data_IF_320492438887
#
_entry.id   IF_320492438887
#
_cell.length_a   1.000
_cell.length_b   1.000
_cell.length_c   1.000
_cell.angle_alpha   90.00
_cell.angle_beta   90.00
_cell.angle_gamma   90.00
#
_symmetry.space_group_name_H-M   'P 1'
#
loop_
_entity.id
_entity.type
_entity.pdbx_description
1 polymer ?
#
# COMPACT_ATOMS: atom_id res chain seq x y z
N UNK A 1 -51.20 -5.80 -18.25
CA UNK A 1 -52.28 -7.21 -18.56
C UNK A 1 -50.35 -8.45 -18.70
N UNK A 2 -50.86 -9.15 -17.21
CA UNK A 2 -49.60 -10.57 -17.48
C UNK A 2 -49.62 -11.41 -17.70
N UNK A 3 -49.10 -12.04 -18.80
CA UNK A 3 -48.95 -13.53 -19.06
C UNK A 3 -48.80 -14.36 -17.54
N UNK A 4 -49.23 -15.12 -17.12
CA UNK A 4 -48.75 -15.93 -16.65
C UNK A 4 -48.26 -17.07 -17.83
N UNK A 5 -46.70 -17.63 -17.61
CA UNK A 5 -46.04 -18.71 -18.38
C UNK A 5 -46.68 -19.74 -17.78
N UNK A 6 -47.33 -20.61 -18.88
CA UNK A 6 -47.24 -21.62 -17.59
C UNK A 6 -46.09 -22.74 -17.92
N UNK A 7 -46.07 -23.62 -16.39
CA UNK A 7 -44.81 -23.82 -15.91
C UNK A 7 -44.54 -25.48 -16.70
N UNK A 8 -43.97 -25.84 -17.48
CA UNK A 8 -43.96 -27.07 -18.24
C UNK A 8 -42.75 -27.48 -17.55
N UNK A 9 -43.62 -29.04 -16.53
CA UNK A 9 -42.75 -29.97 -16.04
C UNK A 9 -42.23 -30.84 -16.98
N UNK A 10 -40.70 -30.98 -17.33
CA UNK A 10 -39.84 -32.09 -17.86
C UNK A 10 -39.76 -33.08 -16.66
N UNK A 11 -40.25 -33.98 -17.20
CA UNK A 11 -40.20 -35.42 -16.94
C UNK A 11 -38.49 -35.68 -16.14
N UNK A 12 -38.35 -35.33 -15.06
CA UNK A 12 -36.66 -35.96 -14.53
C UNK A 12 -36.87 -37.64 -14.42
N UNK A 13 -36.45 -38.06 -15.78
CA UNK A 13 -35.86 -39.08 -16.09
C UNK A 13 -34.29 -39.26 -15.11
N UNK A 14 -34.77 -39.59 -13.90
CA UNK A 14 -33.35 -40.30 -12.99
C UNK A 14 -32.40 -41.42 -13.58
N UNK A 15 -31.40 -41.26 -14.76
CA UNK A 15 -31.00 -41.95 -15.35
C UNK A 15 -29.84 -42.73 -13.64
N UNK A 16 -30.31 -44.04 -14.02
CA UNK A 16 -30.12 -44.97 -12.57
C UNK A 16 -28.33 -45.94 -13.37
N UNK A 17 -27.86 -45.03 -14.08
CA UNK A 17 -26.49 -45.60 -14.15
C UNK A 17 -26.14 -45.92 -13.09
N UNK A 18 -25.31 -47.16 -12.85
CA UNK A 18 -24.72 -47.60 -11.86
C UNK A 18 -23.37 -46.96 -11.79
N UNK A 19 -22.61 -46.19 -10.87
CA UNK A 19 -21.48 -45.35 -10.86
C UNK A 19 -20.69 -46.40 -10.49
N UNK A 20 -19.72 -46.38 -11.47
CA UNK A 20 -18.64 -47.96 -11.53
C UNK A 20 -17.92 -48.01 -10.19
N UNK A 21 -18.17 -48.96 -9.48
CA UNK A 21 -18.06 -49.08 -8.42
C UNK A 21 -16.32 -49.48 -7.99
N UNK A 22 -14.95 -48.86 -8.23
CA UNK A 22 -13.94 -49.11 -8.49
C UNK A 22 -13.66 -47.47 -8.20
N UNK A 23 -13.91 -46.62 -7.45
CA UNK A 23 -13.00 -45.48 -6.83
C UNK A 23 -12.30 -46.45 -6.10
N UNK A 24 -11.11 -46.50 -6.41
CA UNK A 24 -9.56 -46.96 -6.02
C UNK A 24 -9.34 -46.01 -4.80
N UNK A 25 -9.43 -46.13 -3.22
CA UNK A 25 -9.52 -45.70 -2.20
C UNK A 25 -8.10 -45.19 -2.47
N UNK A 26 -7.55 -44.07 -3.50
CA UNK A 26 -6.58 -43.06 -3.38
C UNK A 26 -6.57 -42.40 -2.05
N UNK A 27 -5.26 -42.95 -1.41
CA UNK A 27 -4.92 -42.47 0.19
C UNK A 27 -5.19 -41.21 0.06
N UNK A 28 -4.98 -40.56 1.15
CA UNK A 28 -4.81 -39.05 1.62
C UNK A 28 -3.35 -38.63 1.17
N UNK A 29 -3.12 -37.97 0.11
CA UNK A 29 -1.37 -37.51 0.06
C UNK A 29 -0.75 -37.50 1.21
N UNK A 30 0.40 -38.07 1.00
CA UNK A 30 1.53 -38.30 2.13
C UNK A 30 1.62 -36.81 2.86
N UNK A 31 1.54 -36.86 4.04
CA UNK A 31 1.37 -35.63 5.18
C UNK A 31 2.63 -34.61 4.57
N UNK A 32 2.17 -33.67 4.02
CA UNK A 32 4.01 -32.91 3.99
C UNK A 32 4.30 -32.35 5.35
N UNK A 33 5.63 -32.33 5.50
CA UNK A 33 6.74 -31.75 5.98
C UNK A 33 6.23 -30.67 6.83
N UNK A 34 6.38 -30.39 8.22
CA UNK A 34 5.91 -29.37 9.27
C UNK A 34 6.15 -28.01 8.43
N UNK A 35 7.38 -27.66 8.16
CA UNK A 35 7.83 -26.16 7.64
C UNK A 35 7.41 -25.98 6.09
N UNK A 36 6.60 -26.68 5.32
CA UNK A 36 5.74 -26.97 4.32
C UNK A 36 4.40 -26.82 4.58
N UNK A 37 3.85 -27.00 5.58
CA UNK A 37 3.08 -26.53 5.72
C UNK A 37 2.30 -25.25 7.11
N UNK A 38 3.80 -24.90 7.62
CA UNK A 38 3.60 -23.59 8.45
C UNK A 38 3.61 -22.12 6.97
N UNK A 39 4.64 -22.56 6.71
CA UNK A 39 4.70 -21.93 5.21
C UNK A 39 3.51 -21.71 4.07
N UNK A 40 2.52 -22.69 4.35
CA UNK A 40 1.37 -22.27 3.53
C UNK A 40 0.12 -21.68 4.00
N UNK A 41 0.31 -21.56 5.04
CA UNK A 41 -0.96 -20.51 6.15
C UNK A 41 -1.39 -19.43 6.03
N UNK A 42 -2.80 -18.99 5.90
CA UNK A 42 -3.29 -17.86 5.23
C UNK A 42 -2.46 -16.21 5.88
N UNK A 43 -1.43 -16.84 6.88
CA UNK A 43 -1.38 -15.89 7.87
C UNK A 43 0.27 -15.81 6.99
N UNK A 44 1.00 -16.40 6.29
CA UNK A 44 2.02 -16.74 5.53
C UNK A 44 2.14 -16.62 4.56
N UNK A 45 1.03 -16.10 3.67
CA UNK A 45 0.60 -15.61 2.54
C UNK A 45 1.88 -15.04 2.19
N UNK A 46 2.58 -14.77 0.97
CA UNK A 46 3.45 -13.75 0.07
C UNK A 46 2.99 -12.30 0.32
N UNK A 47 2.06 -12.29 0.37
CA UNK A 47 1.17 -10.78 0.71
C UNK A 47 1.85 -9.78 2.37
N UNK A 48 1.28 -11.04 2.98
CA UNK A 48 1.39 -10.70 4.55
C UNK A 48 3.21 -11.09 4.86
N UNK A 49 4.16 -11.65 4.08
CA UNK A 49 5.33 -11.81 4.22
C UNK A 49 5.70 -10.58 3.99
N UNK A 50 5.94 -9.67 2.57
CA UNK A 50 6.24 -8.25 1.97
C UNK A 50 5.89 -7.30 3.21
N UNK A 51 4.72 -7.34 3.41
CA UNK A 51 4.34 -6.64 4.96
C UNK A 51 5.34 -6.65 6.11
N UNK A 52 5.51 -7.99 6.25
CA UNK A 52 6.34 -8.35 7.31
C UNK A 52 8.15 -7.77 7.28
N UNK A 53 8.42 -8.10 6.03
CA UNK A 53 9.80 -7.49 5.42
C UNK A 53 9.79 -5.97 5.45
N UNK A 54 9.12 -5.52 4.79
CA UNK A 54 8.79 -3.88 4.87
C UNK A 54 8.71 -3.24 7.01
N UNK A 55 8.63 -4.14 7.44
CA UNK A 55 8.47 -3.80 9.11
C UNK A 55 9.57 -4.13 9.56
N UNK A 56 10.64 -5.44 9.24
CA UNK A 56 11.63 -5.95 9.89
C UNK A 56 12.46 -5.05 9.43
N UNK A 57 13.10 -4.59 8.03
CA UNK A 57 13.56 -3.62 7.60
C UNK A 57 13.64 -2.30 8.66
N UNK A 58 12.34 -1.94 8.79
CA UNK A 58 12.23 -0.22 9.65
C UNK A 58 12.35 -0.70 11.04
N UNK A 59 12.06 -1.73 11.78
CA UNK A 59 12.54 -1.88 12.86
C UNK A 59 14.19 -2.31 12.87
N UNK A 60 14.21 -2.64 12.35
CA UNK A 60 16.25 -2.76 12.33
C UNK A 60 16.73 -1.54 11.77
N UNK A 61 16.45 -0.70 11.07
CA UNK A 61 17.00 0.88 10.98
C UNK A 61 16.71 1.28 11.98
N UNK A 62 15.32 1.30 12.86
CA UNK A 62 15.41 1.61 14.54
C UNK A 62 15.99 1.33 15.47
N UNK A 63 16.05 -0.12 15.65
CA UNK A 63 17.39 -0.58 16.47
C UNK A 63 18.62 0.05 16.71
N UNK A 64 19.03 0.19 15.27
CA UNK A 64 20.30 0.70 15.03
C UNK A 64 20.35 2.32 15.10
N UNK A 65 19.42 2.98 14.89
CA UNK A 65 18.86 4.31 15.22
C UNK A 65 19.63 4.62 16.99
N UNK A 66 18.77 4.04 17.67
CA UNK A 66 18.62 3.44 19.35
C UNK A 66 19.80 3.16 19.99
N UNK A 67 20.41 2.25 19.26
CA UNK A 67 21.35 1.89 19.94
C UNK A 67 22.68 2.54 19.40
N UNK A 68 22.85 2.48 17.93
CA UNK A 68 24.32 3.17 17.40
C UNK A 68 24.33 4.81 16.78
N UNK A 69 22.96 4.95 16.59
CA UNK A 69 22.25 6.56 16.29
C UNK A 69 22.37 7.38 17.50
N UNK A 70 22.43 6.57 19.08
CA UNK A 70 21.75 7.74 20.07
C UNK A 70 20.38 8.46 19.94
N UNK A 71 19.83 7.90 18.97
CA UNK A 71 18.44 8.51 18.60
C UNK A 71 17.71 8.83 20.25
N UNK A 72 16.86 9.88 20.43
CA UNK A 72 16.31 10.51 21.62
C UNK A 72 17.47 10.08 22.80
N UNK A 73 18.56 10.11 22.56
CA UNK A 73 19.09 10.39 23.66
C UNK A 73 19.24 11.19 24.20
N UNK A 74 19.55 12.33 24.75
CA UNK A 74 19.84 13.55 26.16
C UNK A 74 19.76 14.56 24.61
N UNK A 75 18.82 14.62 24.37
CA UNK A 75 18.85 16.41 23.37
C UNK A 75 18.56 16.08 21.65
N UNK A 76 18.81 14.70 21.18
CA UNK A 76 19.43 14.17 19.63
C UNK A 76 17.79 14.22 19.60
N UNK A 77 17.12 15.12 18.62
CA UNK A 77 16.41 14.51 17.97
C UNK A 77 16.77 14.31 16.08
N UNK A 78 16.83 13.26 15.53
CA UNK A 78 17.22 13.41 14.08
C UNK A 78 15.96 13.21 13.02
N UNK A 79 15.36 14.67 13.23
CA UNK A 79 14.19 15.01 11.96
C UNK A 79 14.93 14.56 10.57
N UNK A 80 15.72 14.78 10.12
CA UNK A 80 16.32 14.81 8.94
C UNK A 80 16.69 13.25 8.17
N UNK A 81 16.51 12.15 9.25
CA UNK A 81 16.71 10.85 9.03
C UNK A 81 15.46 10.22 9.33
N UNK A 82 14.41 10.65 10.60
CA UNK A 82 12.97 10.76 10.29
C UNK A 82 12.40 10.92 9.44
N UNK A 83 12.39 12.21 8.89
CA UNK A 83 11.80 12.22 7.31
C UNK A 83 11.89 11.75 5.79
N UNK A 84 13.09 11.38 6.00
CA UNK A 84 13.92 10.51 5.07
C UNK A 84 13.00 8.74 5.18
N UNK A 85 12.94 8.48 6.29
CA UNK A 85 11.97 7.48 6.57
C UNK A 85 11.00 7.41 5.72
N UNK A 86 10.15 8.22 6.54
CA UNK A 86 8.91 8.60 6.05
C UNK A 86 9.01 8.89 4.68
N UNK A 87 9.55 9.74 4.09
CA UNK A 87 9.78 9.67 2.20
C UNK A 87 9.75 8.42 1.56
N UNK A 88 10.80 7.35 2.06
CA UNK A 88 11.37 6.27 1.71
C UNK A 88 10.11 5.21 1.71
N UNK A 89 9.28 5.62 2.81
CA UNK A 89 8.43 3.87 3.23
C UNK A 89 7.17 4.54 2.61
N UNK A 90 5.96 6.05 2.21
CA UNK A 90 5.77 6.78 1.75
C UNK A 90 5.45 6.47 -0.04
N UNK A 91 6.40 6.87 -0.15
CA UNK A 91 7.34 6.71 -1.78
C UNK A 91 7.24 5.38 -2.07
N UNK A 92 7.63 3.94 -1.49
CA UNK A 92 7.23 2.76 -1.71
C UNK A 92 6.00 2.31 -1.83
N UNK A 93 4.90 2.39 -0.76
CA UNK A 93 3.40 2.50 -0.74
C UNK A 93 2.83 3.52 -1.77
N UNK A 94 3.31 4.41 -2.24
CA UNK A 94 2.65 4.84 -3.82
C UNK A 94 2.95 4.50 -5.18
N UNK A 95 4.63 4.42 -5.10
CA UNK A 95 5.40 3.92 -6.66
C UNK A 95 4.85 2.47 -6.98
N UNK A 96 4.90 1.59 -6.08
CA UNK A 96 4.41 0.14 -6.23
C UNK A 96 2.80 -0.22 -6.96
N UNK A 97 2.05 1.03 -6.35
CA UNK A 97 0.62 1.03 -7.43
C UNK A 97 0.89 1.66 -8.91
N UNK A 98 1.94 2.45 -9.00
CA UNK A 98 1.68 2.64 -10.26
C UNK A 98 2.03 1.98 -11.32
N UNK A 99 0.89 2.31 -12.83
CA UNK A 99 1.15 1.08 -13.61
C UNK A 99 2.00 0.93 -14.54
N UNK A 100 2.85 2.00 -14.48
CA UNK A 100 4.23 1.83 -15.07
C UNK A 100 5.21 0.59 -14.07
N UNK A 101 5.17 0.81 -12.43
CA UNK A 101 5.94 0.28 -11.86
C UNK A 101 5.52 -1.51 -11.99
N UNK A 102 3.99 -1.74 -11.99
CA UNK A 102 3.71 -2.77 -12.46
C UNK A 102 4.14 -3.63 -13.48
N UNK A 103 3.62 -3.02 -14.41
CA UNK A 103 4.05 -3.56 -15.72
C UNK A 103 5.60 -4.14 -15.80
N UNK A 104 6.14 -3.53 -15.37
CA UNK A 104 7.53 -3.18 -15.20
C UNK A 104 7.93 -4.30 -14.63
N UNK A 105 7.81 -4.80 -13.51
CA UNK A 105 7.80 -6.40 -12.25
C UNK A 105 7.41 -6.81 -13.42
N UNK A 106 5.84 -6.84 -13.92
CA UNK A 106 5.44 -8.08 -14.50
C UNK A 106 6.23 -8.24 -15.47
N UNK A 107 6.99 -7.60 -16.32
CA UNK A 107 7.94 -7.90 -17.63
C UNK A 107 8.72 -8.34 -17.09
N UNK A 108 9.86 -7.98 -15.87
CA UNK A 108 10.86 -8.87 -15.48
C UNK A 108 10.60 -10.08 -14.79
N UNK A 109 9.23 -10.35 -14.47
CA UNK A 109 9.08 -11.72 -13.22
C UNK A 109 8.07 -12.59 -15.16
N UNK A 110 7.73 -11.89 -15.82
CA UNK A 110 7.66 -12.91 -16.89
C UNK A 110 9.20 -13.58 -18.17
N UNK A 111 9.95 -12.25 -18.08
CA UNK A 111 10.78 -12.29 -19.47
C UNK A 111 12.22 -13.74 -18.56
N UNK A 112 11.59 -14.25 -17.48
CA UNK A 112 12.48 -15.27 -16.83
C UNK A 112 12.93 -16.39 -17.50
N UNK A 113 13.98 -16.71 -18.45
CA UNK A 113 14.07 -17.99 -19.51
C UNK A 113 13.80 -18.69 -18.78
N UNK A 114 13.40 -19.92 -20.08
CA UNK A 114 12.37 -21.05 -20.08
C UNK A 114 13.37 -22.11 -18.98
N UNK A 115 14.76 -22.45 -19.34
CA UNK A 115 15.71 -22.88 -19.12
C UNK A 115 16.42 -23.07 -17.10
N UNK A 116 15.55 -21.47 -16.77
CA UNK A 116 15.89 -21.38 -15.14
C UNK A 116 15.12 -22.59 -14.50
N UNK A 117 15.51 -22.90 -13.15
CA UNK A 117 14.91 -23.86 -12.30
C UNK A 117 13.56 -23.23 -12.18
N UNK A 118 12.91 -24.58 -12.15
CA UNK A 118 10.94 -24.14 -11.91
C UNK A 118 11.14 -23.42 -10.43
N UNK A 119 11.56 -23.84 -9.47
CA UNK A 119 11.68 -23.06 -8.07
C UNK A 119 11.71 -21.53 -8.19
N UNK A 120 12.40 -21.10 -9.23
CA UNK A 120 13.38 -19.65 -9.38
C UNK A 120 11.95 -18.96 -10.25
N UNK A 121 11.05 -19.55 -11.37
CA UNK A 121 9.91 -19.22 -11.76
C UNK A 121 8.72 -19.41 -10.64
N UNK A 122 8.89 -19.90 -10.20
CA UNK A 122 7.02 -20.21 -9.19
C UNK A 122 7.38 -18.71 -8.27
N UNK A 123 8.71 -18.57 -7.92
CA UNK A 123 8.92 -17.33 -7.23
C UNK A 123 8.64 -16.06 -7.89
N UNK A 124 8.50 -15.31 -8.98
CA UNK A 124 8.69 -14.87 -9.92
C UNK A 124 7.18 -14.70 -10.24
N UNK A 125 6.34 -16.09 -10.39
CA UNK A 125 4.70 -16.05 -10.96
C UNK A 125 4.07 -15.34 -9.76
N UNK A 126 4.62 -15.38 -8.06
CA UNK A 126 3.76 -14.48 -7.33
C UNK A 126 4.36 -13.28 -7.20
N UNK A 127 4.53 -12.30 -8.14
CA UNK A 127 4.92 -11.32 -8.31
C UNK A 127 4.07 -10.20 -8.05
N UNK A 128 2.30 -10.59 -8.13
CA UNK A 128 0.99 -10.28 -8.15
C UNK A 128 0.38 -9.78 -6.35
N UNK A 129 1.42 -10.39 -5.47
CA UNK A 129 1.44 -10.23 -4.42
C UNK A 129 2.06 -8.72 -3.27
N UNK A 130 2.52 -8.00 -4.96
CA UNK A 130 3.53 -6.70 -4.27
C UNK A 130 1.92 -5.64 -3.52
N UNK A 131 0.61 -6.14 -3.17
CA UNK A 131 0.33 -5.29 -2.92
C UNK A 131 0.46 -4.69 -1.12
N UNK A 132 1.23 -6.19 -0.61
CA UNK A 132 1.75 -6.40 0.81
C UNK A 132 2.93 -5.20 0.89
N UNK A 133 3.64 -4.38 -0.14
CA UNK A 133 4.70 -3.32 -0.12
C UNK A 133 3.89 -2.14 -0.14
N UNK A 134 2.78 -2.01 -0.75
CA UNK A 134 2.01 -0.92 -0.78
C UNK A 134 1.44 -0.49 0.75
N UNK A 135 0.62 -1.78 1.17
CA UNK A 135 0.26 -1.89 2.93
C UNK A 135 1.30 -1.77 4.16
N UNK A 136 2.46 -2.43 3.86
CA UNK A 136 4.01 -1.99 4.74
C UNK A 136 4.34 -0.79 5.07
N UNK A 137 4.14 -0.07 3.45
CA UNK A 137 5.28 1.24 3.40
C UNK A 137 3.88 2.24 3.54
N UNK A 138 2.79 1.79 3.49
CA UNK A 138 1.52 2.63 4.23
C UNK A 138 1.63 2.88 5.70
N UNK A 139 1.69 1.44 6.36
CA UNK A 139 1.81 1.78 7.41
C UNK A 139 2.66 1.68 8.34
N UNK A 140 3.99 1.27 7.75
CA UNK A 140 5.24 2.33 8.42
C UNK A 140 5.76 3.15 8.35
N UNK A 141 5.31 4.11 7.23
CA UNK A 141 5.47 5.14 6.78
C UNK A 141 4.61 6.28 7.55
N UNK A 142 3.02 5.98 8.05
CA UNK A 142 2.62 6.26 9.00
C UNK A 142 2.86 6.69 9.90
N UNK A 143 3.74 5.22 10.91
CA UNK A 143 4.38 5.38 12.13
C UNK A 143 5.17 5.88 12.14
N UNK A 144 5.96 6.10 11.03
CA UNK A 144 7.22 6.61 11.37
C UNK A 144 7.18 8.23 10.94
N UNK A 145 6.05 8.63 10.25
CA UNK A 145 5.59 10.40 9.90
C UNK A 145 5.17 10.72 11.19
N UNK A 146 4.49 9.96 12.48
CA UNK A 146 3.92 9.97 13.95
C UNK A 146 4.96 9.73 14.81
N UNK A 147 6.12 9.59 14.72
CA UNK A 147 7.18 9.58 15.56
C UNK A 147 8.26 10.48 14.78
N UNK A 148 7.73 11.61 13.77
CA UNK A 148 8.37 12.76 13.20
C UNK A 148 7.87 14.18 13.80
N UNK A 149 6.43 13.48 13.81
CA UNK A 149 5.26 14.15 14.28
C UNK A 149 5.65 14.76 15.90
N UNK A 150 5.88 13.62 16.76
CA UNK A 150 6.27 13.59 18.31
C UNK A 150 7.83 14.87 18.15
N UNK A 151 8.84 14.19 17.46
CA UNK A 151 10.01 14.55 17.43
C UNK A 151 10.11 16.09 16.99
N UNK A 152 9.17 16.82 16.18
CA UNK A 152 9.04 18.05 15.84
C UNK A 152 8.22 19.12 17.25
N UNK A 153 7.40 18.07 17.95
CA UNK A 153 6.65 18.44 18.83
C UNK A 153 7.99 18.77 19.82
N UNK A 154 8.81 17.94 19.94
CA UNK A 154 9.85 18.07 21.74
C UNK A 154 10.44 19.02 21.17
N UNK A 155 10.93 19.26 19.62
CA UNK A 155 11.79 20.15 19.09
C UNK A 155 11.25 21.76 19.47
N UNK A 156 10.01 22.01 18.94
CA UNK A 156 9.29 23.16 19.61
C UNK A 156 9.00 23.84 20.46
N UNK A 157 8.65 22.45 21.78
CA UNK A 157 8.39 22.73 23.15
C UNK A 157 10.13 22.99 23.94
N UNK A 158 10.68 22.57 23.06
CA UNK A 158 12.82 22.57 23.73
C UNK A 158 12.95 24.14 23.14
N UNK A 159 12.62 24.66 22.21
CA UNK A 159 12.65 25.79 21.84
C UNK A 159 13.90 25.71 20.82
N UNK A 160 14.13 24.41 20.45
CA UNK A 160 15.04 23.89 19.08
C UNK A 160 14.95 24.90 17.77
N UNK A 161 16.11 25.31 17.96
CA UNK A 161 16.22 26.13 16.26
C UNK A 161 15.87 25.40 15.22
N UNK A 162 15.60 25.79 13.87
CA UNK A 162 15.11 24.85 12.53
C UNK A 162 13.71 24.43 12.76
N UNK A 163 13.10 24.42 13.52
CA UNK A 163 11.39 24.09 13.83
C UNK A 163 10.44 25.33 14.17
N UNK A 164 9.51 25.22 13.17
CA UNK A 164 8.26 26.58 13.11
C UNK A 164 7.11 26.37 13.75
N UNK A 165 6.37 26.93 14.53
CA UNK A 165 4.46 26.35 14.76
C UNK A 165 3.90 26.01 13.67
N UNK A 166 4.16 26.13 12.62
CA UNK A 166 3.13 26.45 11.53
C UNK A 166 3.62 25.23 10.90
N UNK A 167 5.09 24.54 10.68
CA UNK A 167 5.68 23.26 10.47
C UNK A 167 4.62 22.51 10.86
N UNK A 168 4.87 22.45 12.56
CA UNK A 168 4.36 21.29 13.40
C UNK A 168 2.39 21.21 13.00
N UNK A 169 1.89 22.52 13.02
CA UNK A 169 0.38 22.57 13.19
C UNK A 169 -0.04 21.78 11.75
N UNK A 170 0.89 21.89 10.37
CA UNK A 170 0.33 21.60 9.56
C UNK A 170 1.11 19.73 9.29
N UNK A 171 2.09 19.58 9.91
CA UNK A 171 2.02 18.13 9.83
C UNK A 171 1.13 17.67 10.87
N UNK A 172 0.86 18.21 12.06
CA UNK A 172 -0.51 17.37 12.50
C UNK A 172 -1.45 17.02 11.85
N UNK A 173 -2.45 17.77 11.00
CA UNK A 173 -3.14 17.80 10.27
C UNK A 173 -2.86 16.88 8.85
N UNK A 174 -1.76 16.81 8.49
CA UNK A 174 -0.97 15.88 7.11
C UNK A 174 -1.52 14.21 8.36
N UNK A 175 -1.22 14.33 9.68
CA UNK A 175 -0.98 12.76 9.87
C UNK A 175 -2.31 12.26 10.03
N UNK A 176 -3.59 13.38 10.65
CA UNK A 176 -4.77 12.79 10.92
C UNK A 176 -5.55 12.89 9.84
N UNK A 177 -4.93 12.98 8.26
CA UNK A 177 -5.64 12.81 7.46
C UNK A 177 -4.89 11.02 7.13
N UNK A 178 -3.48 11.22 7.17
CA UNK A 178 -2.71 9.99 7.14
C UNK A 178 -3.45 8.60 7.74
N UNK A 179 -3.92 8.69 8.92
CA UNK A 179 -4.90 8.22 9.54
C UNK A 179 -5.76 7.57 9.18
N UNK A 180 -6.77 8.88 9.10
CA UNK A 180 -7.89 8.51 8.51
C UNK A 180 -8.40 7.39 7.20
N UNK A 181 -6.69 7.79 6.67
CA UNK A 181 -6.69 6.75 5.29
C UNK A 181 -6.70 5.28 5.59
N UNK A 182 -5.46 5.03 6.61
CA UNK A 182 -5.29 3.91 7.26
C UNK A 182 -6.33 3.04 8.02
N UNK A 183 -7.12 3.30 8.73
CA UNK A 183 -8.25 3.36 9.64
C UNK A 183 -9.15 3.33 8.37
N UNK A 184 -9.38 4.06 7.90
CA UNK A 184 -10.77 3.51 6.17
C UNK A 184 -9.85 2.54 5.31
N UNK A 185 -8.91 2.19 5.47
CA UNK A 185 -8.35 0.98 4.73
C UNK A 185 -8.82 -0.39 4.92
N UNK A 186 -8.81 -0.57 6.69
CA UNK A 186 -8.91 -1.62 7.44
C UNK A 186 -9.83 -2.66 6.72
N UNK A 187 -9.69 -4.26 6.28
CA UNK A 187 -10.02 -4.67 5.60
C UNK A 187 -11.87 -4.84 6.10
N UNK A 188 -12.04 -4.67 7.35
CA UNK A 188 -13.46 -4.82 8.13
C UNK A 188 -14.25 -3.60 7.73
N UNK A 189 -13.38 -2.55 7.58
CA UNK A 189 -13.87 -0.85 7.70
C UNK A 189 -14.29 -0.81 5.88
N UNK A 190 -13.73 -0.86 5.53
CA UNK A 190 -13.40 -1.04 4.02
C UNK A 190 -14.74 -1.85 3.52
N UNK A 191 -14.82 -2.45 3.93
CA UNK A 191 -16.05 -3.80 3.26
C UNK A 191 -17.49 -3.39 3.85
N UNK A 192 -17.30 -3.05 4.96
CA UNK A 192 -18.67 -2.27 5.45
C UNK A 192 -19.13 -1.12 4.91
N UNK A 193 -17.88 0.03 4.86
CA UNK A 193 -18.28 1.30 4.22
C UNK A 193 -17.37 2.07 3.01
N UNK A 194 -17.69 1.03 2.10
CA UNK A 194 -16.98 0.94 0.96
C UNK A 194 -16.74 2.18 -0.23
N UNK A 195 -17.99 3.05 -0.06
CA UNK A 195 -18.15 4.33 -0.47
C UNK A 195 -17.21 5.67 0.26
N UNK A 196 -17.38 5.05 1.46
CA UNK A 196 -16.62 6.07 2.55
C UNK A 196 -14.99 5.57 2.52
N UNK A 197 -14.19 4.84 2.42
CA UNK A 197 -13.15 4.07 1.94
C UNK A 197 -12.34 4.75 0.56
N UNK A 198 -13.68 4.49 -0.41
CA UNK A 198 -13.40 5.39 -1.52
C UNK A 198 -13.02 6.96 -2.01
N UNK A 199 -13.62 7.58 -0.37
CA UNK A 199 -14.27 8.99 -0.83
C UNK A 199 -12.70 9.40 0.02
N UNK A 200 -12.20 8.94 0.75
CA UNK A 200 -10.95 8.66 1.74
C UNK A 200 -9.96 8.93 0.94
N UNK A 201 -10.15 7.68 0.76
CA UNK A 201 -8.30 7.63 -0.53
C UNK A 201 -8.56 8.28 -1.62
N UNK A 202 -9.38 8.84 -2.41
CA UNK A 202 -9.47 9.80 -3.27
C UNK A 202 -8.84 10.80 -3.36
N UNK A 203 -9.79 11.43 -2.12
CA UNK A 203 -10.18 13.53 -1.78
C UNK A 203 -8.73 13.14 -0.78
N UNK A 204 -9.05 12.23 -0.09
CA UNK A 204 -7.53 12.26 1.50
C UNK A 204 -6.46 12.11 0.56
N UNK A 205 -6.01 11.82 -0.16
CA UNK A 205 -5.12 11.48 -1.19
C UNK A 205 -4.56 12.68 -1.75
N UNK A 206 -5.49 13.51 -2.45
CA UNK A 206 -4.90 15.17 -3.17
C UNK A 206 -4.79 15.57 -1.69
N UNK A 207 -5.72 15.86 -0.84
CA UNK A 207 -5.53 16.36 0.65
C UNK A 207 -3.92 16.13 1.38
N UNK A 208 -3.83 14.95 1.45
CA UNK A 208 -2.20 14.63 1.68
C UNK A 208 -1.15 14.58 0.68
N UNK A 209 -1.45 14.55 -0.34
CA UNK A 209 -0.29 15.57 -1.67
C UNK A 209 -0.35 16.62 -0.95
N UNK A 210 -1.28 17.86 -0.86
CA UNK A 210 -1.00 18.96 -1.03
C UNK A 210 -0.58 19.79 0.46
N UNK A 211 -0.56 19.03 1.61
CA UNK A 211 -0.27 19.21 2.55
C UNK A 211 1.17 18.58 3.00
N UNK A 212 1.49 17.53 2.29
CA UNK A 212 3.49 17.10 2.03
C UNK A 212 4.30 17.91 1.46
N UNK A 213 3.40 18.56 0.32
CA UNK A 213 4.01 19.80 -0.77
C UNK A 213 4.08 20.72 0.83
N UNK A 214 2.90 21.10 0.87
CA UNK A 214 3.51 22.61 2.01
C UNK A 214 4.04 21.88 3.24
N UNK A 215 3.98 20.78 4.02
CA UNK A 215 4.87 20.64 4.97
C UNK A 215 6.54 20.35 4.23
N UNK A 216 6.81 19.80 3.17
CA UNK A 216 7.89 19.73 2.96
C UNK A 216 8.74 21.03 2.93
N UNK A 217 7.71 22.16 1.88
CA UNK A 217 8.28 23.61 1.98
C UNK A 217 9.05 23.94 3.10
N UNK A 218 7.88 23.93 4.21
CA UNK A 218 8.22 24.77 5.28
C UNK A 218 9.27 24.26 6.00
N UNK A 219 9.23 22.60 5.86
CA UNK A 219 10.52 22.19 6.65
C UNK A 219 11.93 21.78 6.66
N UNK A 220 11.59 21.98 4.52
CA UNK A 220 13.02 22.98 4.24
C UNK A 220 13.64 24.42 4.10
N UNK A 221 12.63 25.24 4.24
CA UNK A 221 12.73 26.30 4.80
C UNK A 221 13.45 26.61 5.98
N UNK A 222 12.91 25.99 6.80
CA UNK A 222 13.21 25.77 8.37
C UNK A 222 14.65 25.16 8.92
N UNK A 223 14.63 24.12 8.02
CA UNK A 223 16.12 23.92 8.12
C UNK A 223 17.38 24.35 6.95
N UNK A 224 17.17 24.96 6.16
CA UNK A 224 17.99 25.46 5.12
C UNK A 224 19.42 26.40 5.71
N UNK A 225 19.08 26.88 7.07
CA UNK A 225 20.26 27.72 7.74
C UNK A 225 20.54 28.97 6.79
N UNK A 226 21.75 29.05 6.04
CA UNK A 226 21.82 30.51 5.67
C UNK A 226 21.76 30.58 3.91
N UNK A 227 21.46 29.05 3.84
CA UNK A 227 21.05 28.61 2.25
C UNK A 227 20.10 29.33 1.91
N UNK A 228 20.40 30.06 0.22
CA UNK A 228 18.85 29.95 0.02
C UNK A 228 18.14 29.38 -0.28
N UNK A 229 16.51 29.79 -0.35
CA UNK A 229 15.57 28.67 -0.14
C UNK A 229 15.23 27.89 -1.41
N UNK A 230 15.65 29.08 -2.46
CA UNK A 230 15.53 28.12 -4.34
C UNK A 230 16.91 26.77 -4.38
N UNK A 231 18.30 27.06 -3.74
CA UNK A 231 18.96 26.05 -3.69
C UNK A 231 18.86 25.15 -2.73
N UNK A 232 18.42 25.13 -1.91
CA UNK A 232 17.56 23.99 -0.75
C UNK A 232 16.83 23.36 -0.91
N UNK A 233 16.04 24.06 -2.30
CA UNK A 233 14.78 23.02 -2.66
C UNK A 233 15.53 21.85 -3.88
N UNK A 234 16.60 22.54 -4.42
CA UNK A 234 17.16 21.53 -5.70
C UNK A 234 18.29 20.49 -5.01
N UNK A 235 18.72 20.39 -4.28
CA UNK A 235 19.28 19.64 -3.15
C UNK A 235 18.53 19.20 -2.58
N UNK A 236 17.21 18.80 -2.44
CA UNK A 236 16.64 18.54 -1.32
C UNK A 236 15.97 16.82 -2.17
N UNK A 237 15.85 15.54 -1.46
CA UNK A 237 15.43 14.78 -2.34
C UNK A 237 14.45 14.21 -1.91
N UNK A 238 13.78 15.24 -0.85
CA UNK A 238 11.98 15.37 -0.42
C UNK A 238 11.27 15.76 -1.17
N UNK A 239 11.79 16.69 -2.08
CA UNK A 239 11.63 18.12 -3.07
C UNK A 239 11.19 16.80 -4.56
N UNK A 240 12.20 16.43 -5.13
CA UNK A 240 12.36 15.77 -6.11
C UNK A 240 11.65 14.30 -5.51
N UNK A 241 11.06 13.91 -4.50
CA UNK A 241 10.32 12.53 -4.95
C UNK A 241 9.22 13.25 -4.93
N UNK A 242 8.60 14.19 -3.83
CA UNK A 242 7.68 14.78 -4.73
C UNK A 242 6.95 14.94 -5.62
N UNK A 243 7.42 15.34 -6.42
CA UNK A 243 7.60 15.40 -8.07
C UNK A 243 7.10 14.53 -8.90
N UNK A 244 7.63 13.38 -8.21
CA UNK A 244 8.05 12.14 -8.63
C UNK A 244 6.17 11.49 -8.03
N UNK A 245 5.99 11.56 -7.34
CA UNK A 245 4.66 11.09 -6.33
C UNK A 245 3.30 11.90 -6.90
N UNK A 246 4.02 13.18 -7.33
CA UNK A 246 3.08 13.88 -8.05
C UNK A 246 2.41 13.60 -9.05
N UNK A 247 3.53 13.60 -9.99
CA UNK A 247 2.95 13.41 -11.65
C UNK A 247 2.65 11.74 -11.72
N UNK A 248 3.08 10.80 -10.61
CA UNK A 248 3.01 9.50 -10.33
C UNK A 248 1.33 9.33 -10.20
N UNK A 249 1.05 9.75 -9.17
CA UNK A 249 -0.44 9.85 -8.85
C UNK A 249 -1.56 10.71 -9.81
N UNK A 250 -1.04 11.29 -10.48
CA UNK A 250 -1.70 12.83 -11.71
C UNK A 250 -1.70 11.59 -12.86
N UNK A 251 -0.88 10.84 -13.31
CA UNK A 251 -0.90 9.76 -14.10
C UNK A 251 -2.12 9.42 -14.80
N UNK A 252 -2.64 8.71 -13.87
CA UNK A 252 -3.77 7.86 -14.33
C UNK A 252 -5.16 8.77 -14.95
N UNK A 253 -5.00 9.62 -14.01
CA UNK A 253 -6.61 10.53 -13.61
C UNK A 253 -6.10 11.49 -15.16
N UNK A 254 -5.56 11.78 -16.00
CA UNK A 254 -4.83 12.30 -17.25
C UNK A 254 -5.20 11.42 -18.42
N UNK A 255 -5.24 9.76 -17.97
CA UNK A 255 -5.54 8.84 -19.18
C UNK A 255 -7.04 8.37 -18.84
N UNK A 256 -7.87 9.16 -17.80
CA UNK A 256 -9.23 8.43 -17.83
C UNK A 256 -9.98 9.06 -19.31
N UNK A 257 -10.68 7.96 -19.89
CA UNK A 257 -11.64 8.16 -20.73
C UNK A 257 -12.95 7.32 -20.61
N UNK A 258 -13.61 8.40 -20.66
CA UNK A 258 -14.96 8.07 -20.59
C UNK A 258 -15.34 7.04 -21.80
N UNK A 259 -15.97 5.75 -21.47
CA UNK A 259 -16.40 4.43 -22.43
C UNK A 259 -17.93 4.51 -22.27
N UNK A 260 -18.23 4.25 -23.29
CA UNK A 260 -19.73 4.44 -23.23
C UNK A 260 -20.12 2.72 -22.73
N UNK A 261 -20.75 2.42 -21.78
CA UNK A 261 -21.08 1.08 -21.48
C UNK A 261 -22.61 0.84 -21.45
N UNK A 262 -23.45 -0.14 -22.12
CA UNK A 262 -25.00 0.12 -22.34
C UNK A 262 -24.85 -1.36 -21.12
N UNK A 263 -25.74 -0.84 -20.33
CA UNK A 263 -26.35 -1.86 -19.32
C UNK A 263 -27.46 -2.44 -19.19
N UNK A 264 -27.34 -3.71 -19.73
CA UNK A 264 -28.97 -4.16 -19.71
C UNK A 264 -29.40 -5.43 -18.47
N UNK A 265 -30.23 -4.86 -18.30
CA UNK A 265 -30.95 -5.78 -16.73
C UNK A 265 -31.84 -6.57 -16.84
N UNK A 266 -31.52 -8.04 -17.57
CA UNK A 266 -33.00 -8.97 -17.80
C UNK A 266 -34.06 -9.02 -16.73
N UNK A 267 -32.95 -9.27 -15.57
CA UNK A 267 -33.94 -9.19 -14.01
C UNK A 267 -33.22 -8.47 -12.94
N UNK A 268 -33.40 -8.62 -11.68
CA UNK A 268 -33.31 -7.81 -10.43
C UNK A 268 -31.93 -8.16 -9.81
N UNK A 269 -31.29 -9.28 -10.42
CA UNK A 269 -29.93 -9.94 -9.65
C UNK A 269 -29.41 -9.98 -10.88
N UNK A 270 -29.34 -9.38 -12.43
CA UNK A 270 -28.27 -9.59 -13.44
C UNK A 270 -28.17 -8.28 -13.91
N UNK A 271 -27.11 -7.96 -14.31
CA UNK A 271 -26.78 -6.49 -15.18
C UNK A 271 -25.42 -6.93 -16.04
N UNK A 272 -26.11 -7.27 -17.70
CA UNK A 272 -24.71 -7.39 -18.57
C UNK A 272 -24.51 -6.00 -18.76
N UNK A 273 -22.95 -6.00 -19.03
CA UNK A 273 -22.08 -4.93 -19.14
C UNK A 273 -21.65 -4.56 -20.76
#
# INVERSE_FOLDING_TARGET
MLKTATNVEFPRQRMKTPIPAQAEEKGLPPRQGLWNRISRRPELMHYNRLIALVALVNLTVLGLGLVRGGWWASGQLPLRMLSNLVLANLSLAILIRQQVVINLLFKLATSAPTHWPLSIRWILGKVYHFGGLHVGGAVVGTLWFAGFVGALTVALARGLPGVSPVTVVVTYGLLLVLVLMVVMAMPSIRARYHNQFELSHRLGGWTALALFWTQSLLFINDQRGAVSFGSALLVSPTFWMLLVLTVSIALPWLRLRKVPVQMETPSSHVALA
#
